data_IF_171736721744
#
_entry.id   IF_171736721744
#
_cell.length_a   1.000
_cell.length_b   1.000
_cell.length_c   1.000
_cell.angle_alpha   90.00
_cell.angle_beta   90.00
_cell.angle_gamma   90.00
#
_symmetry.space_group_name_H-M   'P 1'
#
loop_
_entity.id
_entity.type
_entity.pdbx_description
1 polymer ?
#
# COMPACT_ATOMS: atom_id res chain seq x y z
N UNK A 1 2.16 -6.10 -2.74
CA UNK A 1 1.98 -5.85 -1.70
C UNK A 1 2.41 -4.15 -1.13
N UNK A 2 2.35 -3.45 -0.05
CA UNK A 2 2.76 -2.34 0.47
C UNK A 2 3.25 -2.72 1.78
N UNK A 3 4.92 -3.27 1.69
CA UNK A 3 5.99 -3.68 2.43
C UNK A 3 5.93 -2.41 3.70
N UNK A 4 5.94 -1.22 3.38
CA UNK A 4 6.03 -0.31 4.03
C UNK A 4 4.72 -0.26 5.30
N UNK A 5 3.48 -0.36 4.65
CA UNK A 5 2.62 -0.57 5.50
C UNK A 5 2.57 -1.82 6.09
N UNK A 6 3.18 -3.24 5.86
CA UNK A 6 3.20 -4.27 6.67
C UNK A 6 3.88 -4.05 7.78
N UNK A 7 5.24 -3.46 7.40
CA UNK A 7 6.14 -2.95 8.53
C UNK A 7 6.05 -2.47 9.80
N UNK A 8 5.02 -1.10 9.06
CA UNK A 8 4.42 -0.30 10.12
C UNK A 8 2.95 -0.42 10.94
N UNK A 9 2.99 -1.75 10.55
CA UNK A 9 1.83 -2.71 11.21
C UNK A 9 2.85 -3.38 11.93
N UNK A 10 3.33 -4.07 11.90
CA UNK A 10 4.19 -4.69 13.19
C UNK A 10 4.98 -4.02 14.08
N UNK A 11 5.51 -2.94 13.22
CA UNK A 11 6.06 -1.90 14.02
C UNK A 11 5.62 -0.75 14.08
N UNK A 12 4.77 -0.22 15.16
CA UNK A 12 3.82 0.84 15.18
C UNK A 12 4.99 1.70 15.43
N UNK A 13 5.85 2.13 15.76
CA UNK A 13 6.58 2.80 16.24
C UNK A 13 8.03 3.24 15.23
N UNK A 14 7.90 2.44 14.30
CA UNK A 14 9.20 2.72 13.51
C UNK A 14 8.96 3.88 12.36
N UNK A 15 9.87 4.30 12.00
CA UNK A 15 9.88 5.71 11.06
C UNK A 15 10.34 5.07 9.78
N UNK A 16 10.07 5.07 8.70
CA UNK A 16 10.29 4.49 7.51
C UNK A 16 11.19 5.22 6.83
N UNK A 17 11.52 6.41 7.40
CA UNK A 17 12.57 6.78 6.54
C UNK A 17 13.80 6.68 7.53
N UNK A 18 14.17 6.00 8.53
CA UNK A 18 14.78 6.30 9.46
C UNK A 18 15.38 4.79 9.86
N UNK A 19 14.54 4.20 10.20
CA UNK A 19 14.28 2.78 11.08
C UNK A 19 14.03 2.04 9.80
N UNK A 20 13.83 1.67 8.47
CA UNK A 20 13.88 1.12 7.50
C UNK A 20 13.59 2.05 6.28
N UNK A 21 14.15 1.36 4.68
CA UNK A 21 13.67 2.04 3.71
C UNK A 21 13.17 0.90 3.02
N UNK A 22 12.46 1.37 2.44
CA UNK A 22 11.57 0.73 0.97
C UNK A 22 11.36 1.17 -0.30
N UNK A 23 12.70 0.47 -1.03
CA UNK A 23 12.54 1.14 -2.16
C UNK A 23 11.82 0.00 -3.57
N UNK A 24 11.44 0.94 -4.35
CA UNK A 24 11.27 0.27 -5.52
C UNK A 24 12.05 0.77 -7.02
N UNK A 25 12.53 -0.06 -7.65
CA UNK A 25 13.74 0.24 -8.59
C UNK A 25 12.82 -0.03 -10.07
N UNK A 26 11.43 -0.55 -9.60
CA UNK A 26 11.05 -0.40 -11.16
C UNK A 26 11.28 -1.56 -11.83
N UNK A 27 10.72 -1.94 -13.00
CA UNK A 27 11.33 -3.13 -14.54
C UNK A 27 12.92 -2.73 -14.44
N UNK A 28 13.82 -3.82 -14.03
CA UNK A 28 14.53 -3.81 -13.93
C UNK A 28 15.13 -5.03 -15.74
N UNK A 29 16.19 -4.41 -16.40
CA UNK A 29 16.42 -5.21 -17.70
C UNK A 29 17.48 -6.61 -16.92
N UNK A 30 17.27 -7.48 -17.18
CA UNK A 30 18.56 -8.69 -17.29
C UNK A 30 19.05 -9.33 -18.53
N UNK A 31 20.18 -9.45 -18.43
CA UNK A 31 20.53 -9.90 -19.88
C UNK A 31 20.20 -11.32 -19.74
N UNK A 32 19.98 -11.18 -21.43
CA UNK A 32 19.28 -13.00 -21.67
C UNK A 32 20.55 -13.32 -22.35
N UNK A 33 21.27 -14.44 -21.71
CA UNK A 33 22.93 -15.24 -22.49
C UNK A 33 22.42 -16.22 -23.61
N UNK A 34 23.17 -16.08 -24.21
CA UNK A 34 22.68 -17.22 -25.50
C UNK A 34 21.86 -16.67 -26.56
N UNK A 35 21.04 -15.56 -26.58
CA UNK A 35 20.88 -14.32 -27.62
C UNK A 35 21.61 -13.73 -28.42
N UNK A 36 22.16 -13.65 -29.61
CA UNK A 36 23.03 -12.69 -30.13
C UNK A 36 21.77 -12.11 -30.89
N UNK A 37 20.83 -10.64 -30.87
CA UNK A 37 20.93 -10.41 -31.89
C UNK A 37 19.07 -10.56 -32.45
N UNK A 38 17.96 -10.00 -31.82
CA UNK A 38 16.85 -9.08 -32.47
C UNK A 38 16.82 -7.71 -32.30
N UNK A 39 17.89 -6.76 -33.21
CA UNK A 39 17.22 -5.96 -33.43
C UNK A 39 15.98 -5.53 -34.48
N UNK A 40 15.00 -4.90 -33.57
CA UNK A 40 13.48 -4.83 -33.68
C UNK A 40 12.59 -4.93 -33.12
N UNK A 41 11.88 -4.26 -32.43
CA UNK A 41 10.31 -4.12 -32.13
C UNK A 41 9.45 -5.18 -32.74
N UNK A 42 9.53 -6.15 -31.70
CA UNK A 42 9.03 -7.08 -31.74
C UNK A 42 8.37 -8.03 -30.04
N UNK A 43 7.74 -6.54 -29.56
CA UNK A 43 6.84 -7.05 -28.44
C UNK A 43 6.57 -8.80 -28.75
N UNK A 44 6.90 -9.63 -28.40
CA UNK A 44 6.44 -10.66 -28.80
C UNK A 44 4.64 -10.60 -29.08
N UNK A 45 4.09 -11.40 -29.42
CA UNK A 45 2.65 -11.35 -29.79
C UNK A 45 2.51 -12.14 -28.18
N UNK A 46 1.71 -11.65 -27.60
CA UNK A 46 1.03 -12.08 -26.04
C UNK A 46 0.60 -13.62 -26.40
N UNK A 47 0.81 -14.41 -25.81
CA UNK A 47 0.67 -15.61 -25.23
C UNK A 47 -1.02 -15.81 -24.54
N UNK A 48 -1.55 -16.68 -24.78
CA UNK A 48 -3.47 -16.78 -24.60
C UNK A 48 -3.54 -16.63 -22.81
N UNK A 49 -2.74 -16.18 -22.20
CA UNK A 49 -3.09 -15.23 -20.74
C UNK A 49 -2.41 -14.02 -20.65
N UNK A 50 -2.03 -13.54 -21.32
CA UNK A 50 -0.92 -12.26 -21.37
C UNK A 50 -2.05 -11.19 -22.01
N UNK A 51 -2.70 -10.23 -21.16
CA UNK A 51 -3.49 -8.84 -20.85
C UNK A 51 -3.51 -8.56 -22.19
N UNK A 52 -4.87 -8.71 -22.95
CA UNK A 52 -4.91 -8.23 -24.48
C UNK A 52 -4.39 -6.33 -24.29
N UNK A 53 -3.45 -6.37 -25.85
CA UNK A 53 -3.16 -5.14 -25.84
C UNK A 53 -4.62 -4.10 -26.34
N UNK A 54 -4.25 -3.06 -25.39
CA UNK A 54 -5.48 -1.80 -25.47
C UNK A 54 -4.68 -1.03 -26.52
N UNK A 55 -5.59 -0.80 -27.72
CA UNK A 55 -4.80 -0.06 -28.69
C UNK A 55 -5.03 1.87 -28.03
N UNK A 56 -4.05 2.06 -28.06
CA UNK A 56 -4.23 3.35 -27.22
C UNK A 56 -3.42 3.54 -26.31
N UNK A 57 -2.97 2.28 -25.87
CA UNK A 57 -1.98 2.63 -24.19
C UNK A 57 -0.60 2.18 -24.93
N UNK A 58 0.15 3.98 -24.68
CA UNK A 58 1.57 3.70 -24.65
C UNK A 58 2.28 2.65 -23.55
N UNK A 59 2.67 1.37 -23.01
CA UNK A 59 3.48 0.75 -22.24
C UNK A 59 4.75 1.93 -21.92
N UNK A 60 5.12 2.71 -21.19
CA UNK A 60 6.18 3.14 -20.92
C UNK A 60 7.06 2.63 -19.83
N UNK A 61 7.79 1.17 -20.53
CA UNK A 61 8.42 0.65 -19.19
C UNK A 61 9.54 1.87 -19.17
N UNK A 62 9.86 2.13 -17.65
CA UNK A 62 10.98 3.46 -17.43
C UNK A 62 12.16 2.01 -17.85
N UNK A 63 12.52 2.09 -18.38
CA UNK A 63 13.93 1.48 -18.85
C UNK A 63 14.74 2.30 -18.71
N UNK A 64 15.88 2.60 -17.27
CA UNK A 64 17.42 3.33 -18.01
C UNK A 64 18.00 2.99 -19.08
N UNK A 65 18.02 3.26 -20.53
CA UNK A 65 18.64 2.78 -21.29
C UNK A 65 19.88 2.52 -21.17
N UNK A 66 20.62 3.55 -20.13
CA UNK A 66 21.98 3.72 -20.21
C UNK A 66 22.39 2.28 -19.61
N UNK A 67 21.54 1.58 -18.96
CA UNK A 67 22.35 0.23 -18.29
C UNK A 67 22.25 -0.82 -19.99
N UNK A 68 21.76 -0.79 -21.06
CA UNK A 68 21.81 -1.60 -21.72
C UNK A 68 22.96 -1.67 -22.88
N UNK A 69 23.52 -2.50 -23.45
CA UNK A 69 24.54 -3.15 -24.48
C UNK A 69 23.85 -2.87 -25.52
N UNK A 70 23.87 -2.16 -26.71
CA UNK A 70 23.46 -2.53 -28.32
C UNK A 70 23.84 -3.39 -28.55
N UNK A 71 22.78 -4.54 -28.87
CA UNK A 71 23.34 -5.66 -30.03
C UNK A 71 22.48 -6.60 -28.97
N UNK A 72 22.43 -6.72 -27.50
CA UNK A 72 22.10 -7.46 -26.73
C UNK A 72 20.60 -7.69 -26.51
N UNK A 73 20.27 -8.73 -26.17
CA UNK A 73 18.49 -9.04 -25.87
C UNK A 73 18.27 -8.84 -24.42
N UNK A 74 17.79 -8.28 -24.05
CA UNK A 74 17.15 -8.19 -22.15
C UNK A 74 15.98 -9.07 -21.86
N UNK A 75 15.43 -9.46 -20.71
CA UNK A 75 14.26 -9.79 -20.45
C UNK A 75 13.68 -8.92 -19.24
N UNK A 76 12.56 -8.05 -19.28
CA UNK A 76 12.00 -7.02 -18.22
C UNK A 76 11.47 -7.96 -17.32
N UNK A 77 12.13 -8.13 -16.18
CA UNK A 77 11.90 -8.48 -14.57
C UNK A 77 11.18 -7.31 -13.34
N UNK A 78 9.63 -7.39 -13.44
CA UNK A 78 9.52 -6.90 -12.24
C UNK A 78 9.87 -7.27 -11.14
N UNK A 79 10.66 -6.93 -10.25
CA UNK A 79 10.99 -7.27 -8.63
C UNK A 79 10.15 -6.57 -8.04
N UNK A 80 9.45 -5.71 -7.76
CA UNK A 80 8.49 -5.37 -6.78
C UNK A 80 9.66 -4.14 -6.13
N UNK A 81 8.76 -3.76 -5.01
CA UNK A 81 9.61 -3.21 -3.92
C UNK A 81 10.01 -3.93 -3.21
N UNK A 82 11.11 -3.57 -2.30
CA UNK A 82 11.97 -4.50 -1.71
C UNK A 82 12.65 -2.96 -0.23
N UNK A 83 12.99 -4.13 0.67
CA UNK A 83 13.11 -3.37 1.69
C UNK A 83 14.99 -3.37 1.33
N UNK A 84 15.55 -1.97 1.23
CA UNK A 84 16.84 -1.31 0.64
C UNK A 84 17.52 -1.48 2.13
N UNK A 85 16.98 -0.78 3.26
CA UNK A 85 17.49 -0.85 4.44
C UNK A 85 17.11 -1.11 6.21
N UNK A 86 17.88 -1.55 5.99
CA UNK A 86 16.90 -1.79 8.15
C UNK A 86 17.85 -1.86 9.23
N UNK A 87 17.33 -0.92 9.84
CA UNK A 87 17.98 -0.22 11.14
C UNK A 87 17.37 -0.45 12.44
N UNK A 88 16.35 -1.41 12.32
CA UNK A 88 15.68 -1.68 13.61
C UNK A 88 16.30 -3.06 14.45
N UNK A 89 16.60 -2.77 15.72
CA UNK A 89 17.18 -4.07 16.42
C UNK A 89 16.48 -5.30 16.35
N UNK A 90 15.84 -5.50 15.45
CA UNK A 90 14.58 -6.72 15.43
C UNK A 90 15.11 -7.17 13.91
N UNK A 91 14.88 -8.51 14.11
CA UNK A 91 15.07 -9.38 12.73
C UNK A 91 14.40 -8.83 11.38
N UNK A 92 15.36 -8.67 10.52
CA UNK A 92 14.34 -8.28 9.33
C UNK A 92 13.31 -9.68 8.86
N UNK A 93 12.07 -9.03 8.26
CA UNK A 93 11.04 -10.01 8.59
C UNK A 93 11.10 -10.45 7.26
N UNK A 94 10.69 -11.71 7.32
CA UNK A 94 10.59 -12.55 5.88
C UNK A 94 9.42 -12.15 4.86
N UNK A 95 9.12 -12.71 4.07
CA UNK A 95 8.08 -12.38 2.98
C UNK A 95 7.14 -13.03 2.85
N UNK A 96 6.64 -14.28 4.44
CA UNK A 96 5.89 -14.83 4.31
C UNK A 96 5.43 -13.97 6.11
N UNK A 97 6.16 -13.56 6.93
CA UNK A 97 5.98 -12.42 8.21
C UNK A 97 5.27 -11.74 7.28
N UNK A 98 5.69 -10.59 5.97
CA UNK A 98 5.32 -9.50 5.81
C UNK A 98 4.09 -9.08 4.65
N UNK A 99 3.58 -10.75 4.65
CA UNK A 99 2.26 -11.11 3.35
C UNK A 99 1.50 -11.35 5.08
N UNK A 100 1.33 -12.15 6.14
CA UNK A 100 0.60 -11.92 7.04
C UNK A 100 0.40 -11.03 7.88
N UNK A 101 1.64 -9.95 7.93
CA UNK A 101 1.29 -8.40 8.39
C UNK A 101 0.14 -7.88 7.31
N UNK A 102 0.60 -8.23 6.30
CA UNK A 102 -0.39 -7.36 5.14
C UNK A 102 -1.70 -7.59 5.28
N UNK A 103 -1.79 -8.62 5.35
CA UNK A 103 -3.59 -9.49 5.76
C UNK A 103 -3.84 -8.92 7.18
N UNK A 104 -3.14 -8.84 8.00
CA UNK A 104 -4.10 -8.88 9.42
C UNK A 104 -3.73 -7.35 9.13
N UNK A 105 -3.14 -6.10 8.75
CA UNK A 105 -3.27 -4.79 8.46
C UNK A 105 -4.58 -4.61 7.47
N UNK A 106 -5.04 -5.19 6.58
CA UNK A 106 -6.35 -5.13 5.94
C UNK A 106 -7.48 -5.74 6.33
N UNK A 107 -7.18 -6.73 7.56
CA UNK A 107 -8.43 -7.18 7.82
C UNK A 107 -8.66 -5.91 9.04
N UNK A 108 -7.91 -5.60 9.75
CA UNK A 108 -7.84 -4.15 10.91
C UNK A 108 -8.11 -2.98 10.35
N UNK A 109 -7.86 -2.57 9.39
CA UNK A 109 -8.51 -1.39 8.13
C UNK A 109 -9.85 -1.71 8.14
N UNK A 110 -10.13 -2.74 7.47
CA UNK A 110 -11.93 -3.11 6.95
C UNK A 110 -12.51 -3.33 8.34
N UNK A 111 -12.01 -3.28 9.45
CA UNK A 111 -13.03 -3.48 10.92
C UNK A 111 -12.88 -2.43 11.51
N UNK A 112 -12.01 -0.83 11.04
CA UNK A 112 -11.99 0.11 11.32
C UNK A 112 -13.45 0.72 11.71
N UNK A 113 -13.84 1.05 12.64
CA UNK A 113 -15.34 1.93 12.55
C UNK A 113 -14.88 2.94 12.02
N UNK A 114 -16.28 3.50 11.04
CA UNK A 114 -15.87 4.57 10.26
C UNK A 114 -15.65 5.89 11.22
N UNK A 115 -14.65 6.39 10.96
CA UNK A 115 -14.39 7.89 11.78
C UNK A 115 -14.92 8.89 11.43
N UNK A 116 -15.71 9.07 12.64
CA UNK A 116 -17.32 10.14 12.08
C UNK A 116 -16.22 11.34 12.18
N UNK A 117 -16.90 11.94 10.97
CA UNK A 117 -16.65 13.22 10.75
C UNK A 117 -16.59 14.02 11.85
N UNK A 118 -15.66 15.30 12.08
CA UNK A 118 -15.92 16.15 13.36
C UNK A 118 -17.64 16.99 13.16
N UNK A 119 -17.98 16.71 12.58
CA UNK A 119 -18.92 17.31 11.78
C UNK A 119 -20.02 16.39 12.56
N UNK A 120 -20.22 14.83 12.34
CA UNK A 120 -21.17 14.03 12.85
C UNK A 120 -20.56 13.63 14.45
N UNK A 121 -19.52 13.29 14.91
CA UNK A 121 -18.97 13.46 16.07
C UNK A 121 -19.98 14.68 16.96
N UNK A 122 -19.73 15.96 16.34
CA UNK A 122 -20.76 17.08 17.17
C UNK A 122 -21.97 16.55 17.74
N UNK A 123 -22.53 16.45 16.02
CA UNK A 123 -23.46 16.31 16.17
C UNK A 123 -24.17 15.06 17.39
N UNK A 124 -23.27 13.94 17.43
CA UNK A 124 -23.44 12.65 18.24
C UNK A 124 -23.78 13.17 20.02
N UNK A 125 -22.08 14.08 19.94
CA UNK A 125 -22.45 14.91 20.96
C UNK A 125 -23.72 15.88 21.70
N UNK A 126 -23.39 16.73 20.62
CA UNK A 126 -25.07 17.55 20.30
C UNK A 126 -26.07 16.51 21.03
N UNK A 127 -26.88 15.17 20.49
CA UNK A 127 -27.51 14.85 20.77
C UNK A 127 -27.62 14.09 22.04
N UNK A 128 -26.44 13.65 22.62
CA UNK A 128 -26.46 13.24 23.61
C UNK A 128 -26.44 14.43 24.62
N UNK A 129 -26.36 15.44 24.58
CA UNK A 129 -26.26 16.95 25.43
C UNK A 129 -27.87 17.46 25.53
N UNK A 130 -28.84 17.24 24.61
CA UNK A 130 -29.95 17.51 24.26
C UNK A 130 -31.01 16.42 25.04
N UNK A 131 -30.50 15.06 25.18
CA UNK A 131 -31.06 13.91 26.24
C UNK A 131 -30.50 14.34 27.51
N UNK A 132 -29.61 14.30 27.52
CA UNK A 132 -28.78 14.93 29.18
C UNK A 132 -30.20 16.07 29.50
N UNK A 133 -30.37 16.82 28.78
CA UNK A 133 -30.89 18.17 29.56
C UNK A 133 -32.49 18.18 29.65
N UNK A 134 -33.29 17.14 28.41
CA UNK A 134 -34.69 16.75 28.82
C UNK A 134 -34.77 15.93 29.69
N UNK A 135 -33.75 14.85 30.58
CA UNK A 135 -33.44 14.10 32.25
C UNK A 135 -33.66 15.36 32.79
N UNK A 136 -33.08 16.47 32.96
CA UNK A 136 -32.85 16.76 33.96
C UNK A 136 -34.44 17.91 33.83
N UNK A 137 -34.93 18.09 32.90
CA UNK A 137 -36.00 18.98 32.85
C UNK A 137 -37.18 18.17 33.72
N UNK A 138 -36.90 16.99 33.31
CA UNK A 138 -38.06 16.06 33.56
C UNK A 138 -37.77 16.20 35.36
N UNK A 139 -37.01 15.70 35.59
CA UNK A 139 -36.13 15.61 36.86
C UNK A 139 -36.80 17.09 37.76
N UNK A 140 -36.43 18.08 37.19
CA UNK A 140 -37.19 19.50 37.93
C UNK A 140 -38.22 19.86 37.44
N UNK A 141 -39.02 18.89 37.36
CA UNK A 141 -40.29 18.93 36.67
C UNK A 141 -41.27 18.12 38.29
N UNK A 142 -40.85 16.84 37.99
CA UNK A 142 -41.28 15.88 38.97
C UNK A 142 -40.77 16.63 40.63
N UNK A 143 -40.08 17.72 40.66
CA UNK A 143 -39.93 18.29 41.94
C UNK A 143 -40.67 19.27 42.20
N UNK A 144 -40.94 19.88 41.08
CA UNK A 144 -41.46 21.39 41.20
C UNK A 144 -43.37 20.72 41.29
N UNK A 145 -43.67 19.89 41.03
CA UNK A 145 -45.03 19.22 41.33
C UNK A 145 -46.09 18.18 42.55
N UNK A 146 -44.63 18.61 43.33
CA UNK A 146 -44.88 18.27 45.49
C UNK A 146 -45.11 19.12 45.77
#
# INVERSE_FOLDING_TARGET
MNISAAIMHMHPKSDPVHDFMVRDDGPEPVLREGVDGHIRYEIRPLEEDESKLIEGVHYRYAVDFNRLVEGKDYDIIERGPYIAAWNLDAPQPTEEELEAAWQAYLEAEANKPPELSEVEQLRVENTALQDRLQDVEVIIAELLSI
#
